data_IF_044393338452
#
_entry.id   IF_044393338452
#
_cell.length_a   1.000
_cell.length_b   1.000
_cell.length_c   1.000
_cell.angle_alpha   90.00
_cell.angle_beta   90.00
_cell.angle_gamma   90.00
#
_symmetry.space_group_name_H-M   'P 1'
#
loop_
_entity.id
_entity.type
_entity.pdbx_description
1 polymer ?
#
# COMPACT_ATOMS: atom_id res chain seq x y z
N UNK A 1 -52.21 0.31 -6.78
CA UNK A 1 -50.74 0.66 -6.80
C UNK A 1 -50.80 1.03 -5.21
N UNK A 2 -49.44 0.95 -4.89
CA UNK A 2 -49.17 0.11 -3.29
C UNK A 2 -48.95 1.96 -2.49
N UNK A 3 -50.05 2.10 -1.29
CA UNK A 3 -49.90 3.33 -0.44
C UNK A 3 -47.98 3.32 0.62
N UNK A 4 -47.28 3.40 0.40
CA UNK A 4 -45.87 3.70 0.77
C UNK A 4 -46.23 4.43 1.67
N UNK A 5 -47.51 5.60 1.51
CA UNK A 5 -46.91 6.51 2.41
C UNK A 5 -48.15 6.44 3.42
N UNK A 6 -48.87 6.59 4.60
CA UNK A 6 -50.08 6.77 5.05
C UNK A 6 -51.19 7.63 4.42
N UNK A 7 -52.01 7.33 3.71
CA UNK A 7 -53.19 7.87 3.22
C UNK A 7 -53.38 9.31 4.31
N UNK A 8 -53.71 9.47 5.22
CA UNK A 8 -54.57 10.32 6.13
C UNK A 8 -53.04 10.73 6.77
N UNK A 9 -51.85 10.69 6.72
CA UNK A 9 -50.70 11.85 7.02
C UNK A 9 -50.56 13.09 5.76
N UNK A 10 -51.04 13.96 7.07
CA UNK A 10 -50.56 15.33 5.40
C UNK A 10 -49.16 15.60 5.86
N UNK A 11 -48.59 15.59 4.83
CA UNK A 11 -47.32 16.15 4.86
C UNK A 11 -46.92 17.68 4.64
N UNK A 12 -46.06 17.97 5.33
CA UNK A 12 -45.48 19.48 5.49
C UNK A 12 -44.40 19.73 4.51
N UNK A 13 -44.16 20.89 4.21
CA UNK A 13 -42.78 21.16 4.50
C UNK A 13 -41.55 21.11 4.94
N UNK A 14 -41.62 21.03 6.23
CA UNK A 14 -40.67 20.18 7.18
C UNK A 14 -40.40 18.53 6.96
N UNK A 15 -41.90 17.79 6.87
CA UNK A 15 -41.73 16.77 6.40
C UNK A 15 -41.49 16.49 5.20
N UNK A 16 -41.52 17.08 4.35
CA UNK A 16 -40.70 16.93 2.89
C UNK A 16 -39.05 17.14 3.40
N UNK A 17 -38.61 17.99 4.06
CA UNK A 17 -37.34 18.94 4.05
C UNK A 17 -36.38 17.42 4.65
N UNK A 18 -36.85 16.85 5.92
CA UNK A 18 -36.94 15.62 6.21
C UNK A 18 -36.82 14.51 5.30
N UNK A 19 -37.84 14.16 4.47
CA UNK A 19 -37.57 12.98 3.54
C UNK A 19 -36.56 13.18 2.61
N UNK A 20 -36.23 14.34 2.23
CA UNK A 20 -35.51 14.74 0.77
C UNK A 20 -33.45 14.87 1.42
N UNK A 21 -33.93 14.97 2.96
CA UNK A 21 -32.65 15.40 3.28
C UNK A 21 -31.57 16.40 3.50
N UNK A 22 -32.82 17.52 2.83
CA UNK A 22 -32.43 18.91 2.82
C UNK A 22 -33.16 20.20 3.23
N UNK A 23 -33.04 21.14 3.55
CA UNK A 23 -33.17 22.55 4.50
C UNK A 23 -34.56 22.84 3.95
N UNK A 24 -35.30 22.93 5.33
CA UNK A 24 -36.90 23.45 4.72
C UNK A 24 -36.89 24.92 3.75
N UNK A 25 -35.87 25.32 4.27
CA UNK A 25 -35.40 26.89 2.77
C UNK A 25 -35.53 25.97 1.87
N UNK A 26 -34.14 25.58 1.71
CA UNK A 26 -34.30 24.68 0.20
C UNK A 26 -35.18 24.32 -0.23
N UNK A 27 -36.26 23.82 0.86
CA UNK A 27 -38.23 22.92 0.02
C UNK A 27 -38.55 24.27 -0.78
N UNK A 28 -38.24 25.43 0.07
CA UNK A 28 -39.43 26.49 -0.52
C UNK A 28 -38.43 27.01 -1.68
N UNK A 29 -37.23 26.96 -1.88
CA UNK A 29 -36.69 27.65 -3.04
C UNK A 29 -37.14 26.57 -4.08
N UNK A 30 -36.89 25.49 -3.97
CA UNK A 30 -37.59 24.43 -5.09
C UNK A 30 -38.95 24.33 -5.44
N UNK A 31 -39.83 24.92 -4.47
CA UNK A 31 -41.12 25.12 -4.67
C UNK A 31 -41.64 26.42 -5.59
N UNK A 32 -40.55 27.41 -5.31
CA UNK A 32 -40.86 28.79 -5.61
C UNK A 32 -40.21 28.56 -7.40
N UNK A 33 -39.30 27.54 -7.75
CA UNK A 33 -38.30 27.72 -9.04
C UNK A 33 -39.19 26.78 -9.71
N UNK A 34 -40.75 26.16 -9.19
CA UNK A 34 -41.18 24.88 -9.58
C UNK A 34 -41.05 23.66 -10.36
N UNK A 35 -39.87 23.59 -9.15
CA UNK A 35 -38.91 22.09 -9.77
C UNK A 35 -40.13 21.04 -8.37
N UNK A 36 -40.30 21.28 -7.33
CA UNK A 36 -41.28 20.57 -6.41
C UNK A 36 -43.05 20.97 -7.02
N UNK A 37 -44.11 20.04 -6.75
CA UNK A 37 -45.03 20.22 -6.66
C UNK A 37 -45.69 21.13 -5.69
N UNK A 38 -46.39 22.23 -5.90
CA UNK A 38 -47.22 22.27 -4.88
C UNK A 38 -48.40 21.68 -3.91
N UNK A 39 -48.85 21.96 -2.74
CA UNK A 39 -49.13 21.52 -2.14
C UNK A 39 -50.70 20.97 -2.55
N UNK A 40 -52.10 19.74 -2.40
CA UNK A 40 -52.85 19.67 -3.39
C UNK A 40 -53.72 20.61 -2.34
N UNK A 41 -53.98 21.69 -1.94
CA UNK A 41 -55.04 21.90 -1.19
C UNK A 41 -54.97 21.60 0.32
N UNK A 42 -55.77 21.05 1.04
CA UNK A 42 -56.18 20.78 2.30
C UNK A 42 -55.61 19.29 2.54
N UNK A 43 -55.21 18.40 1.03
CA UNK A 43 -54.49 17.71 1.52
C UNK A 43 -53.19 17.37 1.85
N UNK A 44 -51.98 18.44 1.91
CA UNK A 44 -50.93 18.96 2.13
C UNK A 44 -49.54 18.61 0.88
N UNK A 45 -48.85 18.20 1.14
CA UNK A 45 -48.04 17.93 -0.27
C UNK A 45 -47.95 16.29 -0.60
N UNK A 46 -47.84 15.64 -1.88
CA UNK A 46 -47.56 14.18 -2.43
C UNK A 46 -45.72 13.82 -1.79
N UNK A 47 -45.69 13.28 -0.96
CA UNK A 47 -44.37 13.24 -0.92
C UNK A 47 -43.51 12.62 -2.15
N UNK A 48 -44.45 11.06 -2.78
CA UNK A 48 -44.06 10.12 -3.93
C UNK A 48 -43.77 11.41 -5.27
N UNK A 49 -44.68 12.26 -5.53
CA UNK A 49 -44.35 13.70 -6.11
C UNK A 49 -43.28 14.26 -6.34
N UNK A 50 -43.19 14.64 -4.83
CA UNK A 50 -41.91 15.19 -4.35
C UNK A 50 -40.33 14.76 -4.63
N UNK A 51 -39.78 13.54 -4.59
CA UNK A 51 -38.99 12.23 -4.52
C UNK A 51 -38.79 12.39 -5.77
N UNK A 52 -40.08 12.07 -6.59
CA UNK A 52 -39.78 12.04 -8.42
C UNK A 52 -39.13 12.91 -9.12
N UNK A 53 -39.70 14.13 -8.43
CA UNK A 53 -39.43 15.70 -8.99
C UNK A 53 -37.67 16.32 -8.37
N UNK A 54 -37.88 15.97 -7.07
CA UNK A 54 -36.75 16.13 -6.67
C UNK A 54 -35.06 15.17 -7.79
N UNK A 55 -35.70 14.15 -7.68
CA UNK A 55 -34.76 13.13 -7.96
C UNK A 55 -34.33 13.64 -9.64
N UNK A 56 -35.49 14.18 -10.86
CA UNK A 56 -35.38 14.61 -11.93
C UNK A 56 -34.59 15.65 -11.96
N UNK A 57 -34.76 16.68 -11.06
CA UNK A 57 -34.04 18.21 -10.48
C UNK A 57 -32.80 17.26 -10.21
N UNK A 58 -31.99 16.54 -9.51
CA UNK A 58 -30.65 16.33 -9.14
C UNK A 58 -30.27 15.47 -10.88
N UNK A 59 -30.92 14.58 -11.72
CA UNK A 59 -30.38 14.26 -12.71
C UNK A 59 -30.06 15.25 -13.90
N UNK A 60 -30.84 15.77 -13.90
CA UNK A 60 -31.00 17.25 -14.79
C UNK A 60 -29.79 18.06 -14.37
N UNK A 61 -29.71 18.60 -13.09
CA UNK A 61 -28.59 19.44 -12.72
C UNK A 61 -27.07 19.01 -13.25
N UNK A 62 -27.30 17.50 -12.84
CA UNK A 62 -26.19 16.70 -13.20
C UNK A 62 -25.75 16.69 -14.42
N UNK A 63 -27.02 16.89 -15.16
CA UNK A 63 -26.26 17.22 -17.00
C UNK A 63 -26.64 18.75 -17.11
N UNK A 64 -26.70 19.35 -16.76
CA UNK A 64 -26.53 21.04 -16.84
C UNK A 64 -24.94 21.56 -16.43
N UNK A 65 -24.08 20.84 -15.80
CA UNK A 65 -22.77 20.98 -15.92
C UNK A 65 -22.26 20.26 -16.97
N UNK A 66 -22.92 19.44 -18.01
CA UNK A 66 -22.55 19.24 -19.12
C UNK A 66 -23.02 20.30 -20.20
N UNK A 67 -22.40 21.30 -20.56
CA UNK A 67 -22.03 22.11 -21.26
C UNK A 67 -22.79 21.50 -22.62
N UNK A 68 -23.17 22.34 -23.71
CA UNK A 68 -23.10 22.05 -25.04
C UNK A 68 -22.37 21.47 -26.04
N UNK A 69 -21.63 20.04 -26.23
CA UNK A 69 -20.87 19.34 -26.85
C UNK A 69 -20.21 20.09 -28.32
N UNK A 70 -19.26 20.52 -27.89
CA UNK A 70 -18.36 20.52 -29.13
C UNK A 70 -18.00 19.06 -29.15
N UNK A 71 -17.92 18.49 -30.11
CA UNK A 71 -17.63 16.76 -30.26
C UNK A 71 -16.36 16.40 -30.16
N UNK A 72 -14.82 17.36 -29.89
CA UNK A 72 -13.15 17.45 -29.71
C UNK A 72 -13.24 17.16 -28.80
N UNK A 73 -14.01 18.33 -27.48
CA UNK A 73 -13.21 18.41 -26.35
C UNK A 73 -13.29 17.32 -25.20
N UNK A 74 -14.21 16.66 -25.25
CA UNK A 74 -14.69 15.69 -24.60
C UNK A 74 -13.94 14.23 -24.64
N UNK A 75 -13.47 13.95 -26.04
CA UNK A 75 -12.89 12.54 -25.98
C UNK A 75 -10.99 12.70 -25.54
N UNK A 76 -10.41 14.02 -25.60
CA UNK A 76 -9.21 13.94 -24.60
C UNK A 76 -9.25 14.28 -23.54
N UNK A 77 -10.19 14.71 -22.83
CA UNK A 77 -10.73 14.81 -21.29
C UNK A 77 -10.87 13.31 -20.46
N UNK A 78 -11.88 12.49 -21.56
CA UNK A 78 -11.89 11.15 -20.84
C UNK A 78 -10.57 9.83 -21.13
N UNK A 79 -9.82 10.29 -22.41
CA UNK A 79 -8.77 9.76 -22.67
C UNK A 79 -7.63 10.41 -21.45
N UNK A 80 -7.36 11.20 -21.32
CA UNK A 80 -6.53 12.05 -19.70
C UNK A 80 -7.44 11.06 -18.61
N UNK A 81 -8.13 11.10 -18.01
CA UNK A 81 -9.35 10.13 -16.88
C UNK A 81 -8.89 8.43 -17.37
N UNK A 82 -9.00 7.97 -18.47
CA UNK A 82 -8.81 6.94 -18.63
C UNK A 82 -7.07 6.44 -18.64
N UNK A 83 -6.51 7.31 -18.73
CA UNK A 83 -4.65 7.41 -18.71
C UNK A 83 -4.60 7.39 -17.63
N UNK A 84 -4.98 8.27 -16.52
CA UNK A 84 -4.93 8.42 -14.99
C UNK A 84 -5.02 7.26 -14.44
N UNK A 85 -6.32 6.76 -14.55
CA UNK A 85 -6.82 5.21 -14.35
C UNK A 85 -5.66 4.01 -14.55
N UNK A 86 -5.72 3.88 -15.34
CA UNK A 86 -4.32 2.94 -15.88
C UNK A 86 -3.49 3.03 -15.33
N UNK A 87 -2.90 4.35 -15.15
CA UNK A 87 -1.58 4.47 -14.57
C UNK A 87 -1.26 4.77 -12.99
N UNK A 88 -2.56 4.61 -12.26
CA UNK A 88 -2.80 4.11 -10.92
C UNK A 88 -3.05 2.79 -10.66
N UNK A 89 -3.58 1.90 -11.61
CA UNK A 89 -3.47 0.56 -11.44
C UNK A 89 -1.91 0.18 -11.75
N UNK A 90 -1.39 0.33 -12.72
CA UNK A 90 0.20 0.30 -12.71
C UNK A 90 0.64 0.65 -11.70
N UNK A 91 0.39 1.74 -10.91
CA UNK A 91 1.49 1.77 -9.50
C UNK A 91 0.90 1.30 -8.67
N UNK A 92 -0.16 0.47 -8.67
CA UNK A 92 -0.49 -0.38 -7.48
C UNK A 92 0.16 -1.63 -7.64
N UNK A 93 -0.35 -2.52 -9.12
CA UNK A 93 0.45 -3.50 -9.33
C UNK A 93 1.70 -3.44 -8.63
N UNK A 94 2.67 -2.27 -9.34
CA UNK A 94 4.32 -2.24 -8.79
C UNK A 94 4.38 -2.09 -7.69
N UNK A 95 3.85 -1.22 -6.85
CA UNK A 95 3.52 -1.65 -5.65
C UNK A 95 3.31 -3.07 -4.93
N UNK A 96 2.62 -3.33 -5.10
CA UNK A 96 2.47 -5.27 -5.01
C UNK A 96 3.07 -5.51 -4.91
N UNK A 97 3.87 -5.61 -6.60
CA UNK A 97 4.69 -6.48 -6.66
C UNK A 97 6.25 -6.22 -5.82
N UNK A 98 6.64 -5.00 -5.65
CA UNK A 98 7.63 -4.37 -4.57
C UNK A 98 7.29 -4.97 -3.56
N UNK A 99 6.11 -5.10 -2.89
CA UNK A 99 5.65 -5.68 -1.57
C UNK A 99 5.83 -7.42 -1.47
N UNK A 100 5.15 -7.98 -2.83
CA UNK A 100 5.94 -9.42 -2.69
C UNK A 100 6.70 -9.67 -3.24
N UNK A 101 7.98 -9.12 -3.49
CA UNK A 101 9.39 -8.93 -3.37
C UNK A 101 10.09 -8.80 -2.50
N UNK A 102 9.86 -7.91 -1.66
CA UNK A 102 9.99 -7.74 -0.49
C UNK A 102 9.56 -8.79 0.64
N UNK A 103 8.52 -9.65 0.73
CA UNK A 103 8.39 -10.27 1.54
C UNK A 103 8.61 -12.08 1.15
N UNK A 104 9.19 -11.82 -0.22
CA UNK A 104 9.71 -13.03 -0.75
C UNK A 104 11.63 -13.07 -0.31
N UNK A 105 11.97 -11.84 -0.54
CA UNK A 105 13.27 -11.79 -0.22
C UNK A 105 13.78 -11.01 1.05
N UNK A 106 12.80 -10.63 2.19
CA UNK A 106 12.86 -10.88 3.76
C UNK A 106 13.18 -12.13 4.16
N UNK A 107 13.00 -13.08 3.65
CA UNK A 107 12.94 -14.72 4.32
C UNK A 107 14.01 -15.26 3.45
N UNK A 108 15.20 -14.72 2.33
CA UNK A 108 15.98 -14.86 1.50
C UNK A 108 17.47 -14.52 1.76
N UNK A 109 17.22 -12.63 2.30
CA UNK A 109 18.10 -12.19 2.04
C UNK A 109 17.54 -11.35 3.35
N UNK A 110 18.93 -11.02 4.48
CA UNK A 110 19.09 -10.31 5.81
C UNK A 110 19.72 -9.43 4.98
N UNK A 111 19.67 -8.04 5.61
CA UNK A 111 20.21 -6.50 5.46
C UNK A 111 22.01 -7.35 5.75
N UNK A 112 22.95 -6.81 4.93
CA UNK A 112 24.28 -6.99 4.80
C UNK A 112 24.82 -6.81 5.72
N UNK A 113 24.54 -5.45 6.61
CA UNK A 113 24.81 -4.95 7.79
C UNK A 113 24.85 -5.90 9.00
N UNK A 114 23.32 -6.66 9.29
CA UNK A 114 22.85 -7.39 10.31
C UNK A 114 23.76 -8.48 10.33
N UNK A 115 23.93 -9.34 9.41
CA UNK A 115 24.33 -10.38 8.75
C UNK A 115 26.31 -10.41 9.16
N UNK A 116 26.91 -8.83 8.89
CA UNK A 116 27.93 -8.58 9.36
C UNK A 116 28.76 -8.25 10.89
N UNK A 117 27.48 -7.91 11.26
CA UNK A 117 27.39 -7.61 12.84
C UNK A 117 27.17 -9.02 13.61
N UNK A 118 26.42 -9.64 13.25
CA UNK A 118 26.08 -11.03 13.82
C UNK A 118 26.87 -12.30 13.99
N UNK A 119 27.63 -12.06 12.38
CA UNK A 119 28.72 -13.13 12.07
C UNK A 119 30.48 -12.01 12.97
N UNK A 120 30.45 -10.93 13.68
CA UNK A 120 31.47 -10.57 14.19
C UNK A 120 31.14 -10.69 15.71
N UNK A 121 29.84 -10.25 16.35
CA UNK A 121 29.88 -10.69 17.03
C UNK A 121 29.91 -12.53 17.54
N UNK A 122 29.73 -13.32 16.87
CA UNK A 122 30.01 -14.49 17.09
C UNK A 122 31.54 -14.87 16.63
N UNK A 123 31.94 -14.33 16.22
CA UNK A 123 33.62 -14.25 16.02
C UNK A 123 34.20 -13.85 17.29
N UNK A 124 33.80 -12.78 17.66
CA UNK A 124 34.41 -12.20 18.95
C UNK A 124 34.21 -13.09 20.38
N UNK A 125 33.19 -13.73 20.13
CA UNK A 125 32.68 -14.83 21.64
C UNK A 125 32.99 -16.26 21.29
N UNK A 126 33.64 -16.59 20.09
CA UNK A 126 34.53 -17.89 19.81
C UNK A 126 35.91 -17.68 20.26
N UNK A 127 36.46 -16.62 19.65
CA UNK A 127 37.83 -16.41 20.17
C UNK A 127 37.85 -16.53 21.82
N UNK A 128 37.07 -15.16 22.25
CA UNK A 128 37.00 -15.12 23.46
C UNK A 128 36.74 -16.48 24.48
N UNK A 129 35.92 -16.94 24.27
CA UNK A 129 35.79 -18.79 24.48
C UNK A 129 36.73 -19.86 24.39
N UNK A 130 38.11 -19.75 23.27
CA UNK A 130 39.13 -20.58 22.80
C UNK A 130 40.47 -20.12 23.71
N UNK A 131 40.35 -18.61 24.10
CA UNK A 131 41.65 -17.49 24.85
C UNK A 131 41.27 -18.27 26.17
N UNK A 132 39.80 -18.60 26.47
CA UNK A 132 39.50 -19.32 28.29
C UNK A 132 39.58 -20.36 27.95
N UNK A 133 40.10 -21.27 27.04
CA UNK A 133 39.88 -22.88 27.27
C UNK A 133 40.78 -23.31 27.78
N UNK A 134 42.30 -22.95 27.63
CA UNK A 134 43.49 -22.85 27.87
C UNK A 134 43.86 -23.18 29.64
N UNK A 135 43.52 -21.75 30.13
CA UNK A 135 43.42 -21.40 31.68
C UNK A 135 42.34 -22.49 32.91
N UNK A 136 41.29 -22.69 31.63
CA UNK A 136 40.43 -23.86 32.59
C UNK A 136 40.87 -24.93 32.88
N UNK A 137 41.66 -25.58 31.56
CA UNK A 137 41.74 -26.72 31.50
C UNK A 137 43.90 -26.91 32.64
N UNK A 138 44.32 -25.87 32.52
CA UNK A 138 45.36 -25.92 33.35
C UNK A 138 45.17 -25.63 34.71
N UNK A 139 43.79 -25.72 35.25
CA UNK A 139 42.96 -25.52 36.27
C UNK A 139 42.77 -27.02 36.91
N UNK A 140 41.96 -27.48 35.54
CA UNK A 140 41.97 -28.91 35.82
C UNK A 140 42.91 -30.28 35.89
N UNK A 141 43.93 -29.50 35.26
CA UNK A 141 44.91 -30.80 35.12
C UNK A 141 46.32 -29.56 35.47
N UNK A 142 46.64 -29.20 36.52
CA UNK A 142 47.69 -29.09 37.40
C UNK A 142 49.00 -29.18 36.56
N UNK A 143 49.01 -30.54 36.52
CA UNK A 143 50.64 -31.26 36.06
C UNK A 143 50.09 -31.57 34.29
N UNK A 144 50.02 -30.71 33.79
CA UNK A 144 49.80 -30.87 32.77
C UNK A 144 51.47 -30.28 31.61
N UNK A 145 52.05 -31.56 31.03
CA UNK A 145 53.40 -31.43 30.50
C UNK A 145 53.41 -29.84 29.93
N UNK A 146 54.84 -29.74 29.54
CA UNK A 146 54.80 -28.23 28.91
C UNK A 146 54.43 -28.60 27.19
N UNK A 147 54.87 -29.57 26.39
CA UNK A 147 54.23 -29.95 25.77
C UNK A 147 52.89 -30.01 25.52
N UNK A 148 52.56 -30.57 26.12
CA UNK A 148 50.71 -30.42 25.72
C UNK A 148 50.56 -28.92 25.52
N UNK A 149 50.39 -27.92 26.60
CA UNK A 149 50.46 -26.73 26.61
C UNK A 149 50.50 -26.06 25.60
N UNK A 150 51.98 -26.07 24.35
CA UNK A 150 52.48 -25.65 23.29
C UNK A 150 51.34 -25.98 22.13
N UNK A 151 51.48 -27.25 21.95
CA UNK A 151 49.99 -27.60 21.17
C UNK A 151 49.04 -27.38 21.66
N UNK A 152 48.77 -27.00 22.16
CA UNK A 152 46.76 -26.75 22.90
C UNK A 152 46.98 -25.14 22.03
N UNK A 153 47.81 -24.50 22.48
CA UNK A 153 48.22 -23.25 22.13
C UNK A 153 48.61 -22.61 20.94
N UNK A 154 49.39 -23.59 20.11
CA UNK A 154 49.53 -23.87 18.07
C UNK A 154 48.14 -23.91 17.82
N UNK A 155 47.40 -25.06 18.29
CA UNK A 155 46.12 -25.30 17.83
C UNK A 155 45.07 -24.11 17.86
N UNK A 156 44.73 -23.45 19.25
CA UNK A 156 44.13 -22.43 19.47
C UNK A 156 44.31 -21.58 18.43
N UNK A 157 45.59 -21.16 18.13
CA UNK A 157 46.02 -19.64 17.35
C UNK A 157 45.92 -20.52 15.73
N UNK A 158 45.68 -21.52 15.35
CA UNK A 158 45.39 -22.09 14.24
C UNK A 158 44.08 -21.68 13.93
N UNK A 159 43.19 -22.03 14.52
CA UNK A 159 41.79 -22.20 14.23
C UNK A 159 41.40 -20.83 14.33
N UNK A 160 41.87 -19.70 15.39
CA UNK A 160 41.40 -18.76 15.48
C UNK A 160 42.02 -17.69 13.88
N UNK A 161 43.14 -17.89 13.39
CA UNK A 161 43.61 -17.61 11.98
C UNK A 161 42.15 -18.56 10.95
N UNK A 162 42.18 -19.61 11.40
CA UNK A 162 41.02 -19.77 10.01
C UNK A 162 39.86 -19.26 10.40
N UNK A 163 39.19 -18.99 11.00
CA UNK A 163 38.06 -18.10 11.39
C UNK A 163 38.42 -16.87 10.79
N UNK A 164 39.17 -15.98 11.06
CA UNK A 164 39.63 -14.36 10.48
C UNK A 164 39.67 -14.91 9.26
N UNK A 165 40.24 -15.91 8.49
CA UNK A 165 40.17 -15.70 7.05
C UNK A 165 38.99 -16.25 6.17
N UNK A 166 37.99 -16.39 7.03
CA UNK A 166 36.48 -16.77 6.85
C UNK A 166 35.89 -15.91 5.53
N UNK A 167 35.73 -15.80 4.64
CA UNK A 167 35.42 -15.10 3.79
C UNK A 167 34.15 -15.42 3.04
N UNK A 168 33.07 -14.64 3.00
CA UNK A 168 32.15 -14.65 1.59
C UNK A 168 32.32 -15.05 0.42
N UNK A 169 31.72 -16.38 -0.12
CA UNK A 169 31.94 -16.80 -1.28
C UNK A 169 30.95 -15.87 -2.43
N UNK A 170 32.06 -15.30 -3.31
CA UNK A 170 30.70 -13.94 -4.06
C UNK A 170 30.64 -14.63 -5.17
N UNK A 171 30.57 -16.12 -5.11
CA UNK A 171 30.95 -16.66 -6.85
C UNK A 171 29.31 -17.01 -7.24
N UNK A 172 28.43 -16.70 -6.98
CA UNK A 172 26.90 -16.61 -6.95
C UNK A 172 26.33 -15.22 -6.57
N UNK A 173 27.02 -14.81 -6.53
CA UNK A 173 26.99 -12.76 -6.41
C UNK A 173 26.61 -12.20 -7.69
N UNK A 174 25.39 -11.93 -7.77
CA UNK A 174 25.17 -11.21 -9.34
C UNK A 174 25.09 -9.89 -9.12
N UNK A 175 26.32 -8.65 -8.63
CA UNK A 175 26.09 -7.60 -9.01
C UNK A 175 24.99 -7.22 -9.44
N UNK A 176 23.67 -6.53 -8.96
CA UNK A 176 22.34 -6.36 -8.83
C UNK A 176 23.31 -4.57 -9.19
N UNK A 177 23.10 -3.88 -10.28
CA UNK A 177 23.33 -2.66 -10.76
C UNK A 177 22.01 -1.86 -10.35
N UNK A 178 22.77 -1.34 -9.44
CA UNK A 178 21.86 -0.16 -8.29
C UNK A 178 20.79 0.89 -8.96
N UNK A 179 21.35 0.80 -10.69
CA UNK A 179 20.22 1.53 -11.50
C UNK A 179 19.40 0.99 -12.17
N UNK A 180 20.07 -0.69 -12.75
CA UNK A 180 19.88 -1.52 -13.45
C UNK A 180 19.19 -2.68 -12.71
N UNK A 181 17.84 -2.21 -12.82
CA UNK A 181 16.98 -3.39 -12.73
C UNK A 181 17.43 -4.75 -13.75
N UNK A 182 17.04 -5.98 -13.12
CA UNK A 182 17.19 -7.20 -14.04
C UNK A 182 16.44 -6.97 -15.64
N UNK A 183 16.94 -7.52 -16.56
CA UNK A 183 17.25 -6.91 -17.94
C UNK A 183 15.07 -6.98 -18.43
N UNK A 184 14.35 -7.61 -17.36
CA UNK A 184 13.02 -7.69 -17.84
C UNK A 184 12.21 -6.60 -17.07
N UNK A 185 12.53 -6.02 -16.59
CA UNK A 185 12.63 -4.91 -15.35
C UNK A 185 12.76 -3.41 -16.50
N UNK A 186 13.35 -3.43 -17.44
CA UNK A 186 13.69 -2.20 -18.71
C UNK A 186 12.40 -2.58 -19.45
N UNK A 187 10.87 -2.15 -19.28
CA UNK A 187 10.04 -2.61 -20.03
C UNK A 187 10.36 -1.55 -21.89
N UNK A 188 9.93 -2.62 -22.51
CA UNK A 188 10.04 -2.19 -24.00
C UNK A 188 9.22 -1.32 -24.42
N UNK A 189 9.79 0.16 -23.86
CA UNK A 189 10.16 1.43 -24.81
C UNK A 189 11.09 1.60 -25.75
N UNK A 190 11.26 0.83 -26.04
CA UNK A 190 12.41 1.34 -27.44
C UNK A 190 11.34 0.82 -28.87
N UNK A 191 10.39 0.92 -29.24
CA UNK A 191 9.88 0.57 -30.29
C UNK A 191 8.50 1.50 -30.34
N UNK A 192 8.40 2.85 -30.34
CA UNK A 192 7.38 4.20 -30.95
C UNK A 192 8.61 5.41 -31.53
N UNK A 193 8.99 4.53 -32.56
CA UNK A 193 9.60 6.27 -32.93
C UNK A 193 10.19 5.65 -34.19
N UNK A 194 8.59 5.57 -35.52
CA UNK A 194 9.10 4.86 -36.81
C UNK A 194 8.07 5.63 -37.17
#
# INVERSE_FOLDING_TARGET
MSSIFNPDKKFTQSDIAKLLGISERQVRNLLNQGVLPAAKGRNGMDPLACTHAYISYKSQAKQVDSKPETPAENEEEDLEIEKKRLANEDKKETIAMKRAKRVLFEKSYGPIQIIVETLQQVSSRLTSRLDGLLPKMKKVWPEMPPEAIEVLEAEIAAVSNECADVRPDFSDYMDGDPFGGPAWLVGDEADTAG
#
